data_IF_364693803164
#
_entry.id   IF_364693803164
#
_cell.length_a   1.000
_cell.length_b   1.000
_cell.length_c   1.000
_cell.angle_alpha   90.00
_cell.angle_beta   90.00
_cell.angle_gamma   90.00
#
_symmetry.space_group_name_H-M   'P 1'
#
loop_
_entity.id
_entity.type
_entity.pdbx_description
1 polymer ?
#
# COMPACT_ATOMS: atom_id res chain seq x y z
N UNK A 1 13.45 17.13 3.98
CA UNK A 1 13.33 15.78 3.48
C UNK A 1 13.72 14.55 4.79
N UNK A 2 13.00 13.73 3.99
CA UNK A 2 12.44 12.51 5.28
C UNK A 2 13.51 11.92 5.55
N UNK A 3 14.21 12.36 7.04
CA UNK A 3 14.99 11.41 7.61
C UNK A 3 15.13 9.64 7.28
N UNK A 4 15.65 9.10 8.05
CA UNK A 4 16.30 7.72 7.57
C UNK A 4 14.89 6.76 8.06
N UNK A 5 14.05 5.78 7.53
CA UNK A 5 12.96 4.82 7.36
C UNK A 5 13.69 3.87 9.02
N UNK A 6 13.11 4.37 9.83
CA UNK A 6 13.90 3.61 11.46
C UNK A 6 13.11 1.95 11.38
N UNK A 7 13.55 0.79 11.76
CA UNK A 7 13.24 -0.08 11.78
C UNK A 7 11.39 -0.30 12.12
N UNK A 8 10.85 0.87 12.93
CA UNK A 8 9.32 0.63 13.94
C UNK A 8 8.83 0.82 12.54
N UNK A 9 9.15 2.18 11.67
CA UNK A 9 8.52 2.56 10.85
C UNK A 9 8.32 1.55 9.68
N UNK A 10 9.27 0.87 9.37
CA UNK A 10 9.52 -0.14 8.14
C UNK A 10 8.50 -1.46 8.81
N UNK A 11 8.77 -1.61 9.98
CA UNK A 11 7.10 -2.94 10.60
C UNK A 11 5.78 -2.18 9.86
N UNK A 12 6.00 -1.22 11.01
CA UNK A 12 4.22 -0.79 10.85
C UNK A 12 4.07 -0.53 9.40
N UNK A 13 4.99 -0.39 8.18
CA UNK A 13 4.60 -0.31 6.60
C UNK A 13 4.07 -1.43 6.49
N UNK A 14 5.23 -2.67 6.62
CA UNK A 14 4.78 -4.11 6.26
C UNK A 14 3.32 -4.82 6.90
N UNK A 15 3.42 -4.06 8.09
CA UNK A 15 2.10 -5.15 8.83
C UNK A 15 0.82 -4.00 8.31
N UNK A 16 0.84 -2.66 8.05
CA UNK A 16 -0.26 -1.95 7.02
C UNK A 16 -0.05 -3.05 5.32
N UNK A 17 0.53 -3.38 4.72
CA UNK A 17 0.62 -4.22 3.48
C UNK A 17 0.41 -5.60 3.64
N UNK A 18 -1.17 -6.09 2.96
CA UNK A 18 -2.23 -7.46 3.48
C UNK A 18 -1.28 -8.09 2.90
N UNK A 19 0.04 -8.23 1.56
CA UNK A 19 0.79 -9.43 1.16
C UNK A 19 1.77 -9.78 2.38
N UNK A 20 1.99 -8.99 3.63
CA UNK A 20 2.81 -9.19 4.37
C UNK A 20 4.23 -8.65 4.47
N UNK A 21 4.44 -7.75 2.71
CA UNK A 21 6.09 -7.66 2.68
C UNK A 21 6.08 -6.09 2.18
N UNK A 22 6.97 -5.39 1.26
CA UNK A 22 7.02 -4.29 0.96
C UNK A 22 7.15 -4.88 -0.67
N UNK A 23 6.00 -4.19 -1.53
CA UNK A 23 6.61 -4.58 -2.79
C UNK A 23 8.26 -4.22 -3.70
N UNK A 24 8.39 -5.17 -4.73
CA UNK A 24 9.72 -4.41 -5.56
C UNK A 24 9.53 -3.34 -6.42
N UNK A 25 10.22 -2.43 -6.98
CA UNK A 25 10.32 -1.84 -8.39
C UNK A 25 9.90 -2.71 -9.67
N UNK A 26 10.32 -4.05 -9.46
CA UNK A 26 10.22 -5.01 -10.67
C UNK A 26 8.67 -5.23 -10.38
N UNK A 27 7.86 -5.04 -9.80
CA UNK A 27 6.40 -5.43 -9.78
C UNK A 27 5.51 -4.40 -10.59
N UNK A 28 6.04 -3.26 -10.09
CA UNK A 28 5.43 -2.15 -10.80
C UNK A 28 5.55 -1.80 -11.87
N UNK A 29 6.95 -2.23 -12.88
CA UNK A 29 7.30 -2.31 -13.83
C UNK A 29 6.95 -3.27 -14.62
N UNK A 30 6.34 -4.43 -14.15
CA UNK A 30 6.21 -5.70 -14.45
C UNK A 30 4.07 -5.07 -15.10
N UNK A 31 3.84 -4.60 -14.62
CA UNK A 31 2.40 -3.73 -14.61
C UNK A 31 2.60 -2.83 -15.72
N UNK A 32 3.40 -1.62 -15.41
CA UNK A 32 3.67 -0.84 -16.99
C UNK A 32 4.36 -1.93 -17.98
N UNK A 33 4.77 -3.33 -17.83
CA UNK A 33 5.00 -3.43 -19.39
C UNK A 33 4.21 -3.98 -19.93
N UNK A 34 2.90 -4.77 -19.13
CA UNK A 34 1.88 -5.59 -19.42
C UNK A 34 0.81 -4.36 -19.94
N UNK A 35 0.56 -3.02 -19.38
CA UNK A 35 -0.32 -1.75 -19.80
C UNK A 35 0.04 -1.23 -21.35
N UNK A 36 1.98 -1.81 -21.61
CA UNK A 36 2.40 -0.69 -23.03
C UNK A 36 2.27 -2.03 -23.68
N UNK A 37 2.17 -2.83 -23.73
CA UNK A 37 1.57 -4.46 -24.26
C UNK A 37 0.77 -4.17 -25.26
N UNK A 38 0.50 -5.09 -26.47
CA UNK A 38 -0.67 -5.23 -27.30
C UNK A 38 -1.70 -6.16 -26.07
N UNK A 39 -1.69 -6.72 -25.64
CA UNK A 39 -2.85 -7.26 -24.49
C UNK A 39 -3.15 -6.67 -24.07
N UNK A 40 -2.77 -5.22 -23.88
CA UNK A 40 -3.42 -4.21 -22.92
C UNK A 40 -4.22 -3.32 -23.85
N UNK A 41 -4.26 -3.58 -25.61
CA UNK A 41 -4.86 -2.39 -26.79
C UNK A 41 -6.55 -1.56 -25.94
N UNK A 42 -7.08 -2.42 -25.23
CA UNK A 42 -8.46 -1.67 -25.11
C UNK A 42 -8.38 -1.33 -23.44
N UNK A 43 -7.37 -1.04 -23.05
CA UNK A 43 -7.27 -0.99 -21.34
C UNK A 43 -7.17 1.06 -21.76
N UNK A 44 -8.25 1.16 -21.23
CA UNK A 44 -8.09 3.04 -20.97
C UNK A 44 -8.86 3.33 -19.90
N UNK A 45 -8.65 4.58 -19.62
CA UNK A 45 -9.52 5.54 -18.19
C UNK A 45 -9.47 4.33 -16.98
N UNK A 46 -8.62 3.71 -16.59
CA UNK A 46 -8.57 2.57 -15.73
C UNK A 46 -7.46 3.02 -14.36
N UNK A 47 -7.68 3.14 -13.06
CA UNK A 47 -6.27 3.17 -11.97
C UNK A 47 -6.19 1.62 -11.51
N UNK A 48 -4.71 1.26 -11.59
CA UNK A 48 -4.15 0.90 -11.47
C UNK A 48 -3.30 0.51 -10.20
N UNK A 49 -3.31 0.06 -8.84
CA UNK A 49 -2.83 -0.11 -8.16
C UNK A 49 -2.01 -1.22 -7.80
N UNK A 50 -0.59 -1.01 -7.04
CA UNK A 50 0.67 -1.83 -7.20
C UNK A 50 0.85 -1.66 -6.48
N UNK A 51 0.03 -1.85 -5.08
CA UNK A 51 1.06 -1.25 -3.21
C UNK A 51 0.69 -2.87 -2.40
N UNK A 52 0.35 -3.78 -3.21
CA UNK A 52 0.07 -5.52 -2.39
C UNK A 52 -1.58 -5.39 -1.74
N UNK A 53 -2.50 -4.46 -1.80
CA UNK A 53 -3.37 -4.36 -1.62
C UNK A 53 -4.17 -3.13 -0.12
N UNK A 54 -2.93 -2.16 -0.34
CA UNK A 54 -2.94 -0.95 0.92
C UNK A 54 -3.90 -0.14 0.51
N UNK A 55 -4.41 0.02 -0.48
CA UNK A 55 -5.18 1.26 -0.73
C UNK A 55 -6.75 0.61 -0.62
N UNK A 56 -7.25 -0.81 -0.45
CA UNK A 56 -8.38 -1.24 0.22
C UNK A 56 -8.55 -1.37 1.18
N UNK A 57 -7.63 -2.00 1.51
CA UNK A 57 -7.80 -2.74 3.15
C UNK A 57 -7.73 -1.92 4.54
N UNK A 58 -8.45 -2.54 4.99
CA UNK A 58 -8.92 -1.41 6.73
C UNK A 58 -7.11 -1.70 7.00
N UNK A 59 -6.81 -0.16 6.98
CA UNK A 59 -5.50 -0.13 8.12
C UNK A 59 -5.12 -0.18 9.13
N UNK A 60 -4.18 -0.55 9.68
CA UNK A 60 -3.71 -1.48 11.14
C UNK A 60 -3.88 0.01 11.85
N UNK A 61 -3.85 1.01 11.46
CA UNK A 61 -3.35 2.20 11.89
C UNK A 61 -4.52 2.55 13.05
N UNK A 62 -5.82 2.01 12.78
CA UNK A 62 -6.67 1.87 14.37
C UNK A 62 -6.58 0.76 15.25
N UNK A 63 -5.44 -0.15 15.43
CA UNK A 63 -4.95 -0.81 16.15
C UNK A 63 -4.01 0.51 16.87
N UNK A 64 -3.03 1.22 16.58
CA UNK A 64 -2.13 1.80 16.85
C UNK A 64 -2.78 3.22 17.86
N UNK A 65 -4.06 3.41 17.14
CA UNK A 65 -4.71 4.51 18.07
C UNK A 65 -4.64 4.75 19.67
N UNK A 66 -4.15 5.42 20.23
CA UNK A 66 -3.95 5.64 21.77
C UNK A 66 -5.71 5.22 22.55
N UNK A 67 -5.62 4.65 23.20
CA UNK A 67 -7.02 4.22 23.88
C UNK A 67 -8.00 5.03 23.99
N UNK A 68 -7.35 6.40 24.82
CA UNK A 68 -8.19 7.47 24.89
C UNK A 68 -8.76 7.73 23.88
N UNK A 69 -7.94 8.13 22.47
CA UNK A 69 -8.60 7.73 21.57
C UNK A 69 -9.62 7.19 20.85
N UNK A 70 -9.89 5.92 21.35
CA UNK A 70 -10.89 4.65 21.07
C UNK A 70 -12.01 5.34 21.50
N UNK A 71 -12.31 6.25 22.29
CA UNK A 71 -13.64 5.94 22.87
C UNK A 71 -14.98 6.99 22.05
N UNK A 72 -16.08 6.03 22.19
CA UNK A 72 -16.84 6.93 21.30
C UNK A 72 -17.14 8.21 22.21
N UNK A 73 -17.17 9.73 21.22
CA UNK A 73 -17.96 11.00 22.16
C UNK A 73 -19.15 10.91 22.86
N UNK A 74 -18.93 11.48 24.21
CA UNK A 74 -20.32 11.45 24.78
C UNK A 74 -21.16 12.22 24.19
#
# INVERSE_FOLDING_TARGET
ETGPMTAQMEKQTVEGVPMGRRGTTEEVANVYLFLASDEASYVTGAIYFVDGGVTISKSSSGAQVPADLKKEPA
#
